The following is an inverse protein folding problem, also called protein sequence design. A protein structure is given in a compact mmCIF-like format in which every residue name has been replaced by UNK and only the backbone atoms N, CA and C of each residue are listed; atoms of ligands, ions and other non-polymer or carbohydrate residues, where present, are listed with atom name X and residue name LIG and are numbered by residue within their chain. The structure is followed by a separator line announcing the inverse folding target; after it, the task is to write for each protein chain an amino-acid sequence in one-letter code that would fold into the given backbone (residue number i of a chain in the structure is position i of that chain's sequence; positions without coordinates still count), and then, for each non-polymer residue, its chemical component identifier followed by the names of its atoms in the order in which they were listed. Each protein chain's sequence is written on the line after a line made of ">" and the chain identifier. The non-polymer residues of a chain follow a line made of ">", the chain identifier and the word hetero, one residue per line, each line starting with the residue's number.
data_IF_475417987181
#
_entry.id   IF_475417987181
#
_cell.length_a   1.000
_cell.length_b   1.000
_cell.length_c   1.000
_cell.angle_alpha   90.00
_cell.angle_beta   90.00
_cell.angle_gamma   90.00
#
_symmetry.space_group_name_H-M   'P 1'
#
loop_
_entity.id
_entity.type
_entity.pdbx_description
1 polymer ?
#
# COMPACT_ATOMS: atom_id res chain seq x y z
N UNK A 1 -9.84 -7.56 -7.23
CA UNK A 1 -10.01 -8.48 -6.32
C UNK A 1 -8.45 -9.55 -6.01
N UNK A 2 -8.51 -9.57 -5.10
CA UNK A 2 -6.81 -10.71 -4.76
C UNK A 2 -7.10 -11.89 -3.78
N UNK A 3 -8.55 -12.57 -3.33
CA UNK A 3 -8.64 -13.28 -2.70
C UNK A 3 -10.21 -13.62 -3.60
N UNK A 4 -10.45 -14.35 -4.48
CA UNK A 4 -11.99 -15.00 -5.09
C UNK A 4 -12.68 -15.27 -3.89
N UNK A 5 -12.37 -16.30 -3.37
CA UNK A 5 -13.36 -16.60 -1.95
C UNK A 5 -13.12 -16.00 -0.68
N UNK A 6 -12.72 -14.58 -0.68
CA UNK A 6 -12.03 -14.18 0.72
C UNK A 6 -12.93 -13.29 1.71
N UNK A 7 -12.47 -12.12 2.07
CA UNK A 7 -13.09 -11.15 3.06
C UNK A 7 -14.60 -10.33 1.87
N UNK A 8 -15.28 -10.04 2.63
CA UNK A 8 -16.07 -9.29 1.93
C UNK A 8 -16.22 -8.03 2.09
N UNK A 9 -16.35 -7.38 1.15
CA UNK A 9 -15.90 -5.91 0.93
C UNK A 9 -16.92 -4.98 0.98
N UNK A 10 -16.46 -3.42 1.93
CA UNK A 10 -18.07 -2.85 1.93
C UNK A 10 -18.50 -2.09 0.15
N UNK A 11 -17.99 -2.57 -0.76
CA UNK A 11 -18.49 -2.32 -1.95
C UNK A 11 -19.26 -3.49 -2.14
N UNK A 12 -19.81 -4.43 -1.38
CA UNK A 12 -20.62 -5.38 -1.40
C UNK A 12 -19.80 -6.82 -2.03
N UNK A 13 -18.58 -6.68 -2.90
CA UNK A 13 -17.62 -7.71 -3.72
C UNK A 13 -17.12 -8.53 -2.48
N UNK A 14 -16.64 -9.71 -2.92
CA UNK A 14 -15.50 -10.66 -2.08
C UNK A 14 -14.42 -10.38 -2.50
N UNK A 15 -13.35 -10.30 -1.73
CA UNK A 15 -12.09 -10.26 -2.05
C UNK A 15 -11.14 -9.36 -2.45
N UNK A 16 -11.60 -8.06 -2.54
CA UNK A 16 -11.24 -7.01 -3.16
C UNK A 16 -9.77 -6.44 -2.05
N UNK A 17 -9.13 -6.05 -3.02
CA UNK A 17 -7.60 -5.17 -2.43
C UNK A 17 -8.09 -4.52 -0.86
N UNK A 18 -8.56 -4.07 -1.22
CA UNK A 18 -9.25 -2.57 0.06
C UNK A 18 -9.62 -3.56 1.50
N UNK A 19 -10.58 -4.42 1.10
CA UNK A 19 -10.78 -5.67 2.25
C UNK A 19 -9.26 -6.31 3.21
N UNK A 20 -8.67 -6.57 2.50
CA UNK A 20 -7.22 -6.69 2.85
C UNK A 20 -6.19 -5.61 3.46
N UNK A 21 -5.96 -4.84 2.61
CA UNK A 21 -5.17 -3.54 2.30
C UNK A 21 -5.00 -1.96 2.50
N UNK A 22 -6.64 -2.13 3.67
CA UNK A 22 -7.03 -0.49 3.75
C UNK A 22 -5.95 -0.13 4.91
N UNK A 23 -5.92 1.42 5.12
CA UNK A 23 -5.34 1.76 6.81
C UNK A 23 -6.51 1.75 7.65
N UNK A 24 -7.53 1.18 7.43
CA UNK A 24 -8.63 1.16 8.42
C UNK A 24 -8.18 0.04 9.31
N UNK A 25 -8.22 -1.28 8.57
CA UNK A 25 -7.51 -2.45 9.03
C UNK A 25 -6.66 -2.37 9.65
N UNK A 26 -5.40 -1.99 9.69
CA UNK A 26 -4.66 -1.86 11.07
C UNK A 26 -4.91 -0.94 11.59
N UNK A 27 -5.60 0.48 11.57
CA UNK A 27 -5.44 1.40 12.57
C UNK A 27 -6.68 0.45 13.44
N UNK A 28 -7.80 -0.39 13.06
CA UNK A 28 -8.74 -1.14 14.25
C UNK A 28 -8.15 -1.87 15.09
N UNK A 29 -6.88 -2.75 14.77
CA UNK A 29 -6.96 -2.94 16.03
C UNK A 29 -5.78 -2.04 17.15
N UNK A 30 -5.40 -0.67 17.07
CA UNK A 30 -5.59 0.10 18.00
C UNK A 30 -6.51 1.09 18.04
N UNK A 31 -7.74 1.03 18.32
CA UNK A 31 -9.00 1.95 18.22
C UNK A 31 -8.97 3.15 17.42
N UNK A 32 -8.38 2.77 16.10
CA UNK A 32 -8.71 3.98 15.18
C UNK A 32 -7.04 4.50 14.84
N UNK A 33 -6.68 4.28 15.68
CA UNK A 33 -4.83 5.09 15.87
C UNK A 33 -3.73 4.33 14.97
N UNK A 34 -3.98 4.82 13.77
CA UNK A 34 -2.38 4.05 12.84
C UNK A 34 -1.53 4.07 13.08
N UNK A 35 -1.02 5.61 13.56
CA UNK A 35 0.33 5.73 14.25
C UNK A 35 0.95 4.99 15.90
N UNK A 36 -0.31 4.92 16.57
CA UNK A 36 0.00 3.84 18.02
C UNK A 36 0.41 2.20 17.14
N UNK A 37 -0.35 1.72 16.00
CA UNK A 37 -0.42 0.44 15.06
C UNK A 37 1.34 0.34 15.06
N UNK A 38 1.80 1.26 14.82
CA UNK A 38 3.20 1.54 14.04
C UNK A 38 4.01 1.28 15.69
N UNK A 39 3.93 2.56 16.50
CA UNK A 39 4.68 2.44 17.43
C UNK A 39 4.88 1.09 18.15
N UNK A 40 3.46 0.94 18.59
CA UNK A 40 3.09 -0.85 19.70
C UNK A 40 4.03 -1.69 18.59
N UNK A 41 4.08 -1.96 17.19
CA UNK A 41 4.43 -3.05 16.51
C UNK A 41 5.96 -2.82 17.16
N UNK A 42 6.72 -1.38 16.74
CA UNK A 42 7.86 -1.38 16.65
C UNK A 42 8.15 -1.75 17.91
N UNK A 43 7.80 -1.41 19.38
CA UNK A 43 7.75 -1.60 20.73
C UNK A 43 7.70 -3.53 21.03
N UNK A 44 7.91 -3.87 19.86
CA UNK A 44 7.63 -5.68 19.94
C UNK A 44 6.54 -5.86 20.13
N UNK A 45 5.50 -6.10 19.71
CA UNK A 45 3.86 -6.54 19.84
C UNK A 45 4.11 -7.49 18.25
N UNK A 46 3.84 -8.65 19.04
CA UNK A 46 4.19 -9.64 18.22
C UNK A 46 2.93 -10.05 17.25
N UNK A 47 1.15 -9.96 17.74
CA UNK A 47 0.45 -9.79 17.29
C UNK A 47 0.22 -8.79 16.14
N UNK A 48 0.46 -8.06 16.13
CA UNK A 48 0.63 -6.45 15.23
C UNK A 48 1.87 -7.08 14.13
N UNK A 49 2.78 -7.54 14.75
CA UNK A 49 3.69 -7.61 13.39
C UNK A 49 3.34 -8.90 12.58
N UNK A 50 1.93 -9.83 13.15
CA UNK A 50 1.49 -10.75 12.72
C UNK A 50 0.91 -10.40 11.39
N UNK A 51 0.02 -9.14 11.66
CA UNK A 51 -1.03 -8.64 11.05
C UNK A 51 -0.41 -7.81 10.22
N UNK A 52 0.70 -7.13 10.71
CA UNK A 52 1.48 -5.99 9.11
C UNK A 52 1.78 -7.12 8.26
N UNK A 53 2.87 -8.27 8.15
CA UNK A 53 3.05 -9.30 7.44
C UNK A 53 2.16 -10.01 6.49
N UNK A 54 0.89 -10.31 7.18
CA UNK A 54 0.02 -10.73 6.39
C UNK A 54 -0.59 -9.52 5.25
N UNK A 55 -0.75 -8.12 6.02
CA UNK A 55 -0.67 -6.80 5.23
C UNK A 55 0.24 -6.93 3.75
N UNK A 56 1.34 -6.80 4.46
CA UNK A 56 2.23 -6.89 3.40
C UNK A 56 2.75 -7.86 2.43
N UNK A 57 2.08 -9.21 2.51
CA UNK A 57 1.85 -10.10 1.55
C UNK A 57 0.28 -9.92 0.34
N UNK A 58 -0.48 -9.50 1.16
CA UNK A 58 -1.76 -9.20 0.29
C UNK A 58 -1.33 -8.00 -0.41
N UNK A 59 -0.56 -6.83 -0.29
CA UNK A 59 -0.03 -5.79 -1.00
C UNK A 59 0.53 -6.52 -2.19
N UNK A 60 1.56 -7.00 -1.53
CA UNK A 60 2.34 -7.47 -2.45
C UNK A 60 1.59 -8.56 -4.03
N UNK A 61 0.52 -9.39 -3.61
CA UNK A 61 -0.27 -9.65 -4.48
C UNK A 61 -0.77 -8.68 -5.18
N UNK A 62 -1.42 -7.38 -4.80
CA UNK A 62 -1.78 -6.31 -5.86
C UNK A 62 -0.87 -5.41 -6.53
N UNK A 63 0.57 -5.33 -6.48
CA UNK A 63 1.51 -4.69 -6.69
C UNK A 63 2.03 -5.82 -7.83
N UNK A 64 2.31 -6.58 -7.42
CA UNK A 64 3.01 -8.05 -8.80
C UNK A 64 1.65 -7.60 -9.85
N UNK A 65 0.45 -8.22 -9.61
CA UNK A 65 -0.54 -7.68 -10.35
C UNK A 65 -0.90 -6.70 -11.57
N UNK A 66 -1.06 -5.35 -10.52
CA UNK A 66 -0.28 -4.41 -11.32
C UNK A 66 0.41 -4.16 -12.45
N UNK A 67 1.86 -4.52 -11.52
CA UNK A 67 3.47 -4.87 -12.28
C UNK A 67 2.81 -5.61 -14.16
N UNK A 68 2.30 -6.81 -14.01
CA UNK A 68 2.13 -7.75 -14.65
C UNK A 68 0.65 -6.86 -16.06
N UNK A 69 0.50 -6.20 -15.32
CA UNK A 69 -1.14 -5.56 -16.34
C UNK A 69 -0.35 -4.30 -16.84
N UNK A 70 0.60 -3.64 -16.13
CA UNK A 70 0.81 -2.34 -16.94
C UNK A 70 1.90 -2.16 -16.96
N UNK A 71 2.68 -2.76 -16.58
CA UNK A 71 4.63 -2.57 -16.71
C UNK A 71 4.83 -1.49 -16.15
N UNK A 72 4.75 -1.33 -15.48
CA UNK A 72 4.84 -0.04 -15.10
C UNK A 72 5.49 0.38 -13.33
N UNK A 73 6.53 1.57 -12.94
CA UNK A 73 6.70 1.77 -11.91
C UNK A 73 5.55 2.42 -10.73
N UNK A 74 5.42 1.24 -9.20
CA UNK A 74 4.45 1.72 -8.56
C UNK A 74 5.11 2.47 -7.46
N UNK A 75 4.20 2.91 -7.45
CA UNK A 75 4.44 4.31 -5.66
C UNK A 75 3.53 3.88 -4.79
N UNK A 76 3.84 3.77 -3.71
CA UNK A 76 3.15 3.58 -2.57
C UNK A 76 2.54 4.65 -1.58
N UNK A 77 1.99 5.14 -1.50
CA UNK A 77 1.65 6.62 -0.74
C UNK A 77 -0.13 6.17 -0.01
N UNK A 78 -0.15 7.35 0.49
CA UNK A 78 -1.39 7.64 1.20
C UNK A 78 -1.06 6.94 2.95
N UNK A 79 -2.06 7.12 3.69
CA UNK A 79 -1.50 6.99 5.32
C UNK A 79 -0.77 5.96 5.61
N UNK A 80 -0.77 4.59 5.14
CA UNK A 80 0.02 3.64 5.10
C UNK A 80 1.52 3.50 4.60
N UNK A 81 1.33 4.43 3.47
CA UNK A 81 2.66 4.45 2.37
C UNK A 81 3.72 5.71 3.18
N UNK A 82 3.21 6.10 3.75
CA UNK A 82 3.90 7.37 4.88
C UNK A 82 4.75 6.11 5.77
N UNK A 83 4.11 5.20 6.17
CA UNK A 83 5.12 4.45 7.28
C UNK A 83 5.87 3.30 6.44
N UNK A 84 6.07 3.60 5.16
CA UNK A 84 6.17 1.98 4.12
C UNK A 84 8.00 2.13 4.30
N UNK A 85 8.55 2.95 4.73
CA UNK A 85 10.06 3.70 4.57
C UNK A 85 11.15 3.14 4.56
N UNK A 86 10.76 2.06 6.20
CA UNK A 86 11.58 1.48 7.24
C UNK A 86 11.72 -0.02 6.33
N UNK A 87 10.11 -0.24 5.81
CA UNK A 87 10.05 -1.77 5.41
C UNK A 87 10.14 -2.08 3.76
N UNK A 88 10.37 -1.22 3.42
CA UNK A 88 10.24 -1.08 1.15
C UNK A 88 11.24 -2.25 1.28
N UNK A 89 12.30 -2.30 2.19
CA UNK A 89 12.89 -3.48 1.11
C UNK A 89 12.85 -5.26 1.66
N UNK A 90 12.27 -5.52 2.82
CA UNK A 90 11.52 -6.41 3.21
C UNK A 90 10.21 -6.39 2.12
N UNK A 91 9.20 -5.83 1.74
CA UNK A 91 8.05 -5.48 0.86
C UNK A 91 8.95 -5.75 -0.45
N UNK A 92 9.87 -5.58 -1.01
CA UNK A 92 10.53 -5.54 -2.28
C UNK A 92 10.75 -6.86 -2.44
N UNK A 93 11.40 -7.36 -1.60
CA UNK A 93 11.80 -8.57 -1.40
C UNK A 93 10.54 -9.68 -1.31
N UNK A 94 9.04 -9.65 -0.88
CA UNK A 94 7.56 -10.19 -1.05
C UNK A 94 7.43 -10.50 -2.54
N UNK A 95 7.65 -9.48 -3.08
CA UNK A 95 7.19 -8.68 -4.57
C UNK A 95 8.11 -9.65 -5.49
N UNK A 96 9.23 -9.40 -5.18
CA UNK A 96 10.19 -10.65 -5.70
C UNK A 96 9.98 -12.02 -6.08
N UNK A 97 9.46 -12.30 -4.95
CA UNK A 97 9.09 -13.78 -4.60
C UNK A 97 8.03 -14.26 -5.73
N UNK A 98 6.99 -13.05 -5.96
CA UNK A 98 5.86 -13.15 -6.88
C UNK A 98 6.43 -13.10 -8.25
N UNK A 99 6.98 -12.05 -8.70
CA UNK A 99 7.22 -11.86 -9.90
C UNK A 99 8.21 -12.89 -10.37
N UNK A 100 7.89 -13.00 -11.90
CA UNK A 100 8.66 -14.73 -12.94
C UNK A 100 9.35 -13.53 -13.30
N UNK A 101 9.60 -12.63 -14.19
CA UNK A 101 9.65 -12.25 -15.14
C UNK A 101 11.48 -11.29 -14.50
N UNK A 102 10.99 -10.57 -13.49
CA UNK A 102 12.51 -10.00 -13.24
C UNK A 102 13.41 -10.24 -11.98
N UNK A 103 12.79 -11.10 -11.14
CA UNK A 103 13.07 -11.56 -9.65
C UNK A 103 13.31 -10.19 -8.77
N UNK A 104 13.28 -9.19 -9.33
CA UNK A 104 13.45 -7.81 -7.91
C UNK A 104 12.12 -7.37 -7.89
N UNK A 105 12.01 -6.57 -6.93
CA UNK A 105 11.18 -5.48 -6.55
C UNK A 105 11.02 -3.64 -6.67
N UNK A 106 12.24 -3.56 -7.46
CA UNK A 106 13.19 -2.20 -7.74
C UNK A 106 12.17 -1.33 -8.41
N UNK A 107 11.09 -1.92 -8.97
CA UNK A 107 9.75 -0.82 -9.62
C UNK A 107 9.22 -0.67 -8.42
N UNK A 108 9.10 -0.39 -7.25
CA UNK A 108 8.11 -0.25 -6.14
C UNK A 108 9.36 0.79 -5.31
N UNK A 109 8.35 2.06 -5.15
CA UNK A 109 8.41 3.14 -4.48
C UNK A 109 7.81 3.53 -3.78
N UNK A 110 8.65 4.25 -2.45
CA UNK A 110 7.51 4.99 -1.66
C UNK A 110 7.18 6.80 -1.61
N UNK A 111 6.26 6.71 -2.13
CA UNK A 111 5.59 8.59 -2.17
C UNK A 111 6.55 9.39 -1.45
N UNK A 112 7.25 10.29 -1.86
CA UNK A 112 8.22 11.31 -1.07
C UNK A 112 6.75 12.46 -0.32
N UNK A 113 5.69 12.42 -0.66
CA UNK A 113 5.13 13.35 -0.26
C UNK A 113 3.84 12.72 0.75
N UNK A 114 4.32 11.40 1.25
CA UNK A 114 3.46 11.06 2.74
C UNK A 114 1.91 11.40 2.49
N UNK A 115 1.54 12.00 3.05
CA UNK A 115 0.32 12.13 3.76
C UNK A 115 -0.45 13.46 3.01
N UNK A 116 0.48 13.91 2.36
CA UNK A 116 0.00 15.72 1.49
C UNK A 116 0.28 14.97 -0.15
N UNK A 117 0.44 13.81 -0.37
CA UNK A 117 0.50 13.81 -1.85
C UNK A 117 -0.63 13.49 -2.34
N UNK A 118 -1.79 13.78 -2.08
CA UNK A 118 -3.14 13.33 -2.98
C UNK A 118 -3.40 15.12 -2.95
N UNK A 119 -3.21 16.02 -1.90
CA UNK A 119 -3.19 17.37 -1.80
C UNK A 119 -2.61 17.78 -3.05
N UNK A 120 -1.02 17.41 -3.12
CA UNK A 120 -0.26 18.02 -3.52
C UNK A 120 -0.56 17.73 -5.42
N UNK A 121 -1.09 16.48 -5.53
CA UNK A 121 -1.84 15.64 -7.06
C UNK A 121 -2.47 16.82 -7.74
N UNK A 122 -3.57 17.06 -6.53
CA UNK A 122 -4.68 18.08 -7.06
C UNK A 122 -4.26 19.05 -7.05
N UNK A 123 -3.12 19.97 -6.49
CA UNK A 123 -2.93 21.15 -6.75
C UNK A 123 -1.82 21.24 -7.81
N UNK A 124 -1.05 20.04 -8.25
CA UNK A 124 -0.35 19.88 -9.66
C UNK A 124 -1.64 20.32 -10.94
N UNK A 125 -2.57 19.15 -10.53
CA UNK A 125 -3.29 18.97 -11.85
C UNK A 125 -4.26 20.38 -12.39
N UNK A 126 -4.46 21.32 -11.07
CA UNK A 126 -5.05 22.62 -11.55
C UNK A 126 -4.22 23.80 -11.91
N UNK A 127 -3.06 23.61 -11.92
CA UNK A 127 -1.53 24.34 -12.63
C UNK A 127 -1.65 24.04 -13.29
N UNK A 128 -1.55 22.97 -14.04
CA UNK A 128 -1.27 22.15 -15.40
C UNK A 128 -2.27 23.11 -16.01
N UNK A 129 -3.61 22.37 -15.59
CA UNK A 129 -4.74 23.18 -16.08
C UNK A 129 -4.71 24.73 -16.84
N UNK A 130 -4.55 25.26 -15.78
CA UNK A 130 -4.05 26.72 -16.14
C UNK A 130 -3.04 27.30 -17.19
N UNK A 131 -2.00 26.31 -16.74
CA UNK A 131 -0.90 26.69 -18.05
C UNK A 131 -1.60 26.53 -19.56
N UNK A 132 -2.21 25.02 -19.32
CA UNK A 132 -2.78 24.35 -20.52
C UNK A 132 -3.87 25.77 -21.18
N UNK A 133 -4.39 26.88 -20.37
CA UNK A 133 -5.31 27.68 -21.04
C UNK A 133 -4.94 29.35 -21.33
N UNK A 134 -3.17 29.71 -21.12
CA UNK A 134 -2.71 30.33 -21.65
C UNK A 134 -2.21 30.25 -23.14
#
# INVERSE_FOLDING_TARGET
>A
VIHPEGKRCYCGKIGCLDAYCSALRLADQTDGDLERFFREMEAGNQDLKKIWNEYLKDLAIAVDNLRMCFDCEIVLGGYVGSSMEPYIQEFRNLVAEKDIFENNGDYVYVCQYQKEASALGAAIFQIEKFIDTI
#
